data_IF_142637424267
#
_entry.id   IF_142637424267
#
_cell.length_a   1.000
_cell.length_b   1.000
_cell.length_c   1.000
_cell.angle_alpha   90.00
_cell.angle_beta   90.00
_cell.angle_gamma   90.00
#
_symmetry.space_group_name_H-M   'P 1'
#
loop_
_entity.id
_entity.type
_entity.pdbx_description
1 polymer ?
#
# COMPACT_ATOMS: atom_id res chain seq x y z
N UNK A 1 -14.39 -51.38 -33.01
CA UNK A 1 -13.73 -49.92 -33.78
C UNK A 1 -14.37 -48.45 -33.02
N UNK A 2 -13.41 -48.22 -31.44
CA UNK A 2 -13.67 -48.30 -30.57
C UNK A 2 -13.05 -46.72 -30.60
N UNK A 3 -13.00 -45.40 -30.80
CA UNK A 3 -12.60 -44.18 -30.79
C UNK A 3 -12.53 -43.89 -29.00
N UNK A 4 -11.82 -43.76 -28.54
CA UNK A 4 -11.59 -43.07 -26.87
C UNK A 4 -11.54 -41.59 -27.44
N UNK A 5 -12.44 -40.54 -26.77
CA UNK A 5 -12.19 -39.83 -26.86
C UNK A 5 -11.36 -39.02 -25.93
N UNK A 6 -10.45 -38.92 -25.57
CA UNK A 6 -9.63 -37.87 -24.26
C UNK A 6 -10.07 -36.58 -24.17
N UNK A 7 -10.43 -36.23 -23.20
CA UNK A 7 -10.57 -34.87 -22.64
C UNK A 7 -9.71 -34.52 -22.07
N UNK A 8 -8.83 -33.69 -22.63
CA UNK A 8 -7.48 -32.73 -22.39
C UNK A 8 -8.36 -31.58 -21.44
N UNK A 9 -7.93 -31.52 -19.96
CA UNK A 9 -8.29 -30.37 -19.14
C UNK A 9 -7.22 -29.65 -19.88
N UNK A 10 -7.15 -28.75 -20.14
CA UNK A 10 -6.06 -27.43 -20.62
C UNK A 10 -6.30 -26.92 -18.93
N UNK A 11 -5.27 -26.85 -18.25
CA UNK A 11 -4.93 -26.18 -16.60
C UNK A 11 -4.47 -24.99 -17.64
N UNK A 12 -5.42 -24.06 -17.52
CA UNK A 12 -5.34 -22.18 -17.81
C UNK A 12 -4.17 -21.96 -16.74
N UNK A 13 -2.94 -21.98 -17.22
CA UNK A 13 -1.65 -21.64 -16.21
C UNK A 13 -1.98 -20.31 -16.45
N UNK A 14 -2.17 -19.08 -15.73
CA UNK A 14 -1.97 -17.76 -16.07
C UNK A 14 -0.39 -16.50 -15.93
N UNK A 15 -0.12 -17.25 -17.06
CA UNK A 15 0.88 -16.80 -17.43
C UNK A 15 1.23 -15.57 -17.58
N UNK A 16 1.45 -14.15 -16.96
CA UNK A 16 1.68 -12.99 -17.13
C UNK A 16 2.71 -12.38 -17.91
N UNK A 17 2.50 -12.63 -18.95
CA UNK A 17 3.20 -12.84 -20.06
C UNK A 17 3.66 -11.09 -20.29
N UNK A 18 4.32 -10.44 -19.34
CA UNK A 18 4.44 -9.24 -19.79
C UNK A 18 6.25 -9.12 -20.75
N UNK A 19 5.51 -8.40 -21.65
CA UNK A 19 6.56 -8.40 -22.80
C UNK A 19 7.99 -7.86 -22.34
N UNK A 20 8.61 -8.76 -22.57
CA UNK A 20 10.34 -8.89 -22.64
C UNK A 20 10.84 -7.19 -22.25
N UNK A 21 11.02 -6.55 -21.38
CA UNK A 21 11.78 -5.45 -21.12
C UNK A 21 13.13 -6.13 -20.82
N UNK A 22 13.88 -6.28 -21.46
CA UNK A 22 15.45 -6.56 -21.30
C UNK A 22 15.87 -6.65 -20.22
N UNK A 23 16.07 -8.39 -19.82
CA UNK A 23 16.63 -8.46 -18.45
C UNK A 23 18.03 -7.69 -18.34
N UNK A 24 18.05 -6.46 -17.39
CA UNK A 24 18.74 -5.80 -17.04
C UNK A 24 19.09 -6.50 -15.81
N UNK A 25 20.27 -6.85 -15.58
CA UNK A 25 21.11 -7.21 -13.93
C UNK A 25 20.54 -6.16 -12.67
N UNK A 26 20.06 -7.06 -12.17
CA UNK A 26 19.63 -6.99 -10.52
C UNK A 26 19.00 -5.57 -10.31
N UNK A 27 17.42 -5.48 -10.42
CA UNK A 27 16.96 -4.24 -10.17
C UNK A 27 17.70 -3.34 -9.16
N UNK A 28 18.13 -3.87 -7.86
CA UNK A 28 18.38 -3.90 -6.84
C UNK A 28 19.22 -2.87 -6.21
N UNK A 29 20.22 -2.91 -7.04
CA UNK A 29 21.85 -1.86 -7.29
C UNK A 29 21.70 -0.81 -8.01
N UNK A 30 20.39 -0.16 -8.69
CA UNK A 30 20.23 0.91 -9.71
C UNK A 30 19.08 1.72 -9.09
N UNK A 31 18.29 1.30 -8.27
CA UNK A 31 17.02 2.73 -7.90
C UNK A 31 17.13 2.43 -6.82
N UNK A 32 16.98 3.68 -5.97
CA UNK A 32 17.17 4.19 -4.37
C UNK A 32 15.99 3.26 -3.79
N UNK A 33 16.02 2.54 -2.56
CA UNK A 33 15.06 2.05 -2.15
C UNK A 33 14.70 1.82 -0.64
N UNK A 34 15.23 3.39 -0.19
CA UNK A 34 15.51 4.05 1.10
C UNK A 34 15.26 5.89 1.10
N UNK A 35 14.52 6.36 1.47
CA UNK A 35 14.63 7.97 1.63
C UNK A 35 14.11 8.21 3.28
N UNK A 36 14.83 9.17 4.21
CA UNK A 36 14.47 9.41 5.15
C UNK A 36 14.66 11.13 5.52
N UNK A 37 13.78 10.92 5.83
CA UNK A 37 13.69 12.59 6.20
C UNK A 37 13.06 13.22 7.71
N UNK A 38 13.39 14.11 8.08
CA UNK A 38 12.71 14.28 9.80
C UNK A 38 11.54 15.06 9.73
N UNK A 39 10.61 15.03 10.39
CA UNK A 39 9.76 15.88 10.84
C UNK A 39 9.52 16.09 12.37
N UNK A 40 10.18 17.72 12.85
CA UNK A 40 10.55 17.93 13.89
C UNK A 40 11.73 16.87 14.61
N UNK A 41 11.47 16.41 15.52
CA UNK A 41 12.41 15.52 16.39
C UNK A 41 11.87 14.37 16.23
N UNK A 42 11.24 13.68 15.15
CA UNK A 42 10.59 12.38 14.81
C UNK A 42 11.35 12.06 13.15
N UNK A 43 12.13 10.95 13.77
CA UNK A 43 12.51 10.44 12.33
C UNK A 43 11.72 9.44 11.31
N UNK A 44 11.81 10.03 10.03
CA UNK A 44 10.70 8.90 8.98
C UNK A 44 11.37 8.67 8.62
N UNK A 45 11.38 6.91 7.70
CA UNK A 45 12.13 6.54 6.47
C UNK A 45 11.09 5.72 5.92
N UNK A 46 11.03 6.34 4.56
CA UNK A 46 10.19 5.50 3.29
C UNK A 46 10.91 4.05 3.03
N UNK A 47 10.80 3.14 2.79
CA UNK A 47 11.28 1.66 2.34
C UNK A 47 10.49 1.85 1.21
N UNK A 48 11.18 1.52 0.15
CA UNK A 48 10.11 0.50 -0.83
C UNK A 48 10.41 -0.90 -0.90
N UNK A 49 9.05 -1.52 -1.20
CA UNK A 49 8.72 -3.36 -0.74
C UNK A 49 9.00 -3.57 -2.61
N UNK A 50 9.12 -2.47 -3.11
CA UNK A 50 9.30 -2.93 -5.20
C UNK A 50 7.84 -2.48 -5.29
N UNK A 51 7.99 -3.47 -6.05
CA UNK A 51 6.59 -2.90 -7.07
C UNK A 51 5.68 -4.16 -7.59
N UNK A 52 4.18 -3.87 -7.70
CA UNK A 52 3.27 -4.83 -8.25
C UNK A 52 2.82 -5.00 -9.03
N UNK A 53 2.79 -5.08 -10.49
CA UNK A 53 2.55 -5.23 -11.89
C UNK A 53 0.98 -5.12 -12.01
N UNK A 54 0.18 -4.32 -12.03
CA UNK A 54 -1.46 -4.48 -11.94
C UNK A 54 -2.03 -4.18 -13.32
N UNK A 55 -3.28 -4.40 -14.24
CA UNK A 55 -3.55 -4.46 -15.27
C UNK A 55 -4.14 -2.89 -14.74
N UNK A 56 -4.08 -1.50 -16.02
CA UNK A 56 -3.96 -0.18 -16.13
C UNK A 56 -5.67 0.04 -15.34
N UNK A 57 -6.38 -0.73 -16.20
CA UNK A 57 -7.97 -0.79 -15.43
C UNK A 57 -8.60 -0.30 -14.29
N UNK A 58 -7.38 -0.94 -13.41
CA UNK A 58 -8.14 -0.83 -12.32
C UNK A 58 -7.62 -0.19 -11.73
N UNK A 59 -7.23 1.11 -12.12
CA UNK A 59 -6.56 2.28 -12.02
C UNK A 59 -8.10 3.58 -11.58
N UNK A 60 -8.80 3.11 -12.22
CA UNK A 60 -10.20 4.20 -12.66
C UNK A 60 -11.03 3.19 -13.74
N UNK A 61 -11.85 2.38 -12.91
CA UNK A 61 -12.41 1.45 -13.41
C UNK A 61 -14.31 2.27 -13.80
N UNK A 62 -14.20 3.34 -13.09
CA UNK A 62 -15.21 3.93 -13.39
C UNK A 62 -15.50 4.84 -14.47
N UNK A 63 -14.18 4.79 -14.96
CA UNK A 63 -13.90 6.49 -16.19
C UNK A 63 -14.47 5.56 -17.36
N UNK A 64 -14.55 6.92 -18.47
CA UNK A 64 -14.49 6.20 -20.30
C UNK A 64 -13.21 5.57 -20.41
N UNK A 65 -13.00 4.35 -21.22
CA UNK A 65 -11.89 3.92 -21.89
C UNK A 65 -11.12 4.80 -22.16
N UNK A 66 -11.45 5.87 -23.70
CA UNK A 66 -10.87 6.21 -24.19
C UNK A 66 -10.00 8.07 -23.07
N UNK A 67 -10.93 8.47 -22.32
CA UNK A 67 -10.35 9.21 -20.96
C UNK A 67 -9.06 9.00 -20.67
N UNK A 68 -9.53 6.85 -19.89
CA UNK A 68 -8.52 6.55 -18.84
C UNK A 68 -7.16 6.47 -19.58
N UNK A 69 -7.49 5.87 -21.19
CA UNK A 69 -6.66 5.62 -22.21
C UNK A 69 -5.07 7.27 -22.16
N UNK A 70 -6.01 8.56 -22.76
CA UNK A 70 -5.50 9.66 -22.97
C UNK A 70 -4.98 9.84 -21.77
N UNK A 71 -5.29 9.75 -20.18
CA UNK A 71 -4.08 9.93 -18.85
C UNK A 71 -2.88 9.15 -18.78
N UNK A 72 -3.35 8.17 -19.84
CA UNK A 72 -2.19 7.46 -19.24
C UNK A 72 -0.81 7.64 -20.27
N UNK A 73 -1.85 8.04 -22.08
CA UNK A 73 -0.60 8.09 -22.06
C UNK A 73 -0.02 9.54 -22.05
N UNK A 74 -0.96 10.50 -21.68
CA UNK A 74 0.08 11.64 -21.14
C UNK A 74 1.24 11.57 -19.88
N UNK A 75 0.71 10.68 -19.17
CA UNK A 75 1.67 10.30 -18.46
C UNK A 75 2.56 8.98 -18.53
N UNK A 76 2.74 9.32 -19.42
CA UNK A 76 3.76 8.20 -20.33
C UNK A 76 3.83 6.43 -19.71
N UNK A 77 2.50 6.47 -19.48
CA UNK A 77 2.27 4.83 -19.34
C UNK A 77 1.88 3.73 -19.81
N UNK A 78 2.19 2.49 -19.80
CA UNK A 78 1.56 1.29 -20.19
C UNK A 78 0.35 1.60 -20.67
N UNK A 79 -0.34 1.43 -21.28
CA UNK A 79 -1.97 0.98 -21.73
C UNK A 79 -2.25 -0.13 -21.16
N UNK A 80 -1.54 -1.09 -21.25
CA UNK A 80 -2.41 -1.75 -20.72
C UNK A 80 -1.85 -2.81 -18.72
N UNK A 81 -0.94 -2.22 -18.66
CA UNK A 81 -0.71 -2.97 -16.90
C UNK A 81 0.83 -1.57 -16.68
N UNK A 82 0.65 -1.64 -15.19
CA UNK A 82 1.83 -0.67 -15.07
C UNK A 82 2.28 -0.89 -14.01
N UNK A 83 3.55 -0.42 -13.09
CA UNK A 83 4.26 -0.83 -11.95
C UNK A 83 3.87 -0.07 -10.67
N UNK A 84 2.33 -0.59 -9.97
CA UNK A 84 2.23 0.17 -8.91
C UNK A 84 3.41 0.02 -7.62
N UNK A 85 3.91 1.09 -7.45
CA UNK A 85 4.67 1.03 -6.05
C UNK A 85 4.24 0.37 -4.84
N UNK A 86 5.31 0.04 -4.25
CA UNK A 86 4.71 -0.56 -2.97
C UNK A 86 5.73 0.10 -1.33
N UNK A 87 5.37 1.29 -1.17
CA UNK A 87 5.81 1.76 -0.24
C UNK A 87 5.72 1.62 1.08
N UNK A 88 6.25 1.51 2.18
CA UNK A 88 6.58 1.33 3.68
C UNK A 88 6.89 2.28 4.40
N UNK A 89 6.43 2.93 5.83
CA UNK A 89 7.07 3.81 6.72
C UNK A 89 7.48 3.29 7.94
N UNK A 90 9.15 4.12 8.01
CA UNK A 90 9.19 3.49 9.58
C UNK A 90 9.24 4.77 10.10
N UNK A 91 8.47 5.01 11.23
CA UNK A 91 8.88 5.88 12.26
C UNK A 91 9.82 5.66 13.59
N UNK A 92 10.43 6.78 13.72
CA UNK A 92 11.13 6.37 15.42
C UNK A 92 10.67 7.66 15.96
N UNK A 93 9.77 7.50 17.03
CA UNK A 93 9.65 8.61 17.80
C UNK A 93 9.80 7.69 19.43
N UNK A 94 10.79 8.53 20.28
CA UNK A 94 10.78 8.42 21.66
C UNK A 94 11.89 6.98 21.30
N UNK A 95 11.31 6.19 22.10
CA UNK A 95 11.66 4.59 22.30
C UNK A 95 11.26 3.70 21.23
N UNK A 96 10.04 3.96 20.21
CA UNK A 96 9.53 2.89 19.65
C UNK A 96 9.83 3.08 18.33
N UNK A 97 10.21 2.41 17.69
CA UNK A 97 10.06 1.73 16.02
C UNK A 97 8.93 1.54 15.66
N UNK A 98 8.22 2.06 14.92
CA UNK A 98 7.20 1.66 14.17
C UNK A 98 7.09 1.35 12.54
N UNK A 99 6.41 0.23 12.65
CA UNK A 99 6.74 0.27 10.88
C UNK A 99 4.97 0.21 10.84
N UNK A 100 5.25 0.97 9.31
CA UNK A 100 3.62 1.44 8.81
C UNK A 100 3.09 0.77 7.96
N UNK A 101 2.32 -0.39 7.78
CA UNK A 101 2.58 -1.53 6.72
C UNK A 101 3.62 -2.05 6.75
N UNK A 102 3.22 -3.22 6.25
CA UNK A 102 4.74 -4.37 6.13
C UNK A 102 4.85 -4.80 4.46
N UNK A 103 4.39 -4.56 3.62
CA UNK A 103 4.69 -4.95 2.18
C UNK A 103 3.86 -6.08 1.78
N UNK A 104 3.97 -6.78 1.17
CA UNK A 104 3.48 -7.66 0.30
C UNK A 104 4.19 -8.87 0.34
N UNK A 105 5.42 -8.66 1.01
CA UNK A 105 6.41 -10.58 1.19
C UNK A 105 6.37 -10.59 -0.01
N UNK A 106 6.93 -12.33 -0.05
CA UNK A 106 7.46 -12.96 -0.77
C UNK A 106 6.46 -14.00 -1.28
N UNK A 107 5.47 -14.26 -1.64
CA UNK A 107 4.57 -15.77 -2.10
C UNK A 107 5.25 -16.15 -2.98
N UNK A 108 5.82 -17.38 -2.67
CA UNK A 108 6.69 -18.00 -3.75
C UNK A 108 5.53 -18.55 -5.17
N UNK A 109 4.21 -18.62 -4.70
CA UNK A 109 3.29 -19.16 -5.62
C UNK A 109 3.26 -17.89 -6.85
N UNK A 110 3.30 -16.67 -6.32
CA UNK A 110 3.12 -15.24 -7.49
C UNK A 110 4.27 -14.74 -7.91
N UNK A 111 5.13 -15.49 -8.15
CA UNK A 111 5.84 -15.26 -8.87
C UNK A 111 6.63 -13.37 -9.19
N UNK A 112 6.58 -12.62 -7.82
CA UNK A 112 6.65 -11.29 -8.54
C UNK A 112 7.76 -11.06 -8.11
N UNK A 113 8.90 -11.18 -8.79
CA UNK A 113 10.52 -10.91 -8.30
C UNK A 113 10.90 -9.46 -8.22
N UNK A 114 10.05 -8.29 -8.21
CA UNK A 114 10.19 -6.79 -8.27
C UNK A 114 9.84 -6.33 -6.86
N UNK A 115 8.56 -7.11 -6.29
CA UNK A 115 8.41 -7.17 -5.16
C UNK A 115 8.30 -8.21 -3.73
N UNK A 116 8.04 -7.78 -2.47
CA UNK A 116 8.80 -8.62 -1.45
C UNK A 116 10.22 -8.16 -0.69
N UNK A 117 10.42 -6.97 -1.13
CA UNK A 117 11.84 -6.56 -1.01
C UNK A 117 11.68 -6.34 0.47
N UNK A 118 10.80 -5.76 1.37
CA UNK A 118 11.00 -4.93 2.90
C UNK A 118 12.01 -5.75 3.74
N UNK A 119 11.71 -6.52 3.62
CA UNK A 119 12.80 -7.47 5.31
C UNK A 119 14.28 -7.14 5.10
N UNK A 120 14.45 -7.54 3.48
CA UNK A 120 15.90 -7.07 3.33
C UNK A 120 16.56 -5.65 2.93
N UNK A 121 15.71 -4.46 2.38
CA UNK A 121 15.83 -3.11 2.80
C UNK A 121 15.35 -2.49 3.93
N UNK A 122 14.94 -3.31 5.02
CA UNK A 122 14.96 -2.81 6.44
C UNK A 122 16.05 -2.90 7.32
N UNK A 123 16.92 -4.26 6.99
CA UNK A 123 18.28 -4.53 7.47
C UNK A 123 19.47 -3.45 6.24
N UNK A 124 19.32 -3.75 5.52
CA UNK A 124 20.33 -2.84 4.44
C UNK A 124 19.84 -1.16 5.17
N UNK A 125 18.90 -0.74 5.50
CA UNK A 125 18.56 0.16 6.29
C UNK A 125 19.19 0.58 7.48
N UNK A 126 19.78 -0.65 8.13
CA UNK A 126 20.00 -0.91 9.71
C UNK A 126 19.14 -0.89 10.81
N UNK A 127 17.95 -1.24 10.08
CA UNK A 127 16.39 -1.50 11.10
C UNK A 127 16.48 -3.26 11.29
N UNK A 128 16.76 -3.80 12.60
CA UNK A 128 16.51 -4.70 13.12
C UNK A 128 14.67 -5.04 13.28
N UNK A 129 14.75 -6.29 13.25
CA UNK A 129 12.91 -6.61 13.05
C UNK A 129 12.98 -6.77 14.79
N UNK A 130 13.39 -6.71 15.43
CA UNK A 130 13.76 -7.10 16.55
C UNK A 130 13.42 -6.25 17.37
N UNK A 131 14.00 -4.18 16.80
CA UNK A 131 13.83 -3.47 17.35
C UNK A 131 12.25 -2.68 16.90
N UNK A 132 11.67 -2.92 16.13
CA UNK A 132 10.02 -2.71 15.70
C UNK A 132 9.28 -3.10 16.76
N UNK A 133 8.98 -1.60 17.68
CA UNK A 133 8.12 -1.85 18.77
C UNK A 133 6.36 -2.20 18.52
N UNK A 134 6.08 -1.35 17.07
CA UNK A 134 4.78 -1.07 16.78
C UNK A 134 4.77 -1.69 15.43
N UNK A 135 3.43 -2.16 14.82
CA UNK A 135 3.58 -2.42 13.06
C UNK A 135 1.59 -1.32 13.38
N UNK A 136 1.47 -0.17 12.66
CA UNK A 136 0.33 -0.06 12.58
C UNK A 136 0.00 -0.03 10.83
N UNK A 137 -1.26 -0.85 10.74
CA UNK A 137 -1.98 -1.78 9.33
C UNK A 137 -2.96 -0.16 9.09
N UNK A 138 -2.90 0.26 7.76
CA UNK A 138 -4.22 0.64 7.10
C UNK A 138 -5.06 0.59 6.83
N UNK A 139 -4.64 -1.34 6.38
CA UNK A 139 -5.83 -2.18 6.13
C UNK A 139 -5.08 -3.17 5.84
N UNK A 140 -5.94 -4.64 5.43
CA UNK A 140 -5.14 -6.08 5.76
C UNK A 140 -5.59 -6.49 4.10
N UNK A 141 -5.37 -5.56 2.82
CA UNK A 141 -5.12 -6.36 2.31
C UNK A 141 -3.41 -6.90 2.17
N UNK A 142 -3.09 -7.68 1.15
CA UNK A 142 -1.86 -8.37 1.41
C UNK A 142 -0.63 -7.59 0.96
N UNK A 143 -0.74 -6.90 0.32
CA UNK A 143 0.34 -5.74 0.25
C UNK A 143 0.71 -4.79 1.40
N UNK A 144 0.17 -5.16 2.21
CA UNK A 144 0.38 -4.33 3.65
C UNK A 144 0.30 -5.65 4.65
N UNK A 145 -0.28 -6.64 4.85
CA UNK A 145 0.52 -7.58 5.55
C UNK A 145 1.46 -8.21 5.53
N UNK A 146 1.56 -8.52 4.37
CA UNK A 146 2.12 -9.91 3.32
C UNK A 146 3.34 -10.38 4.16
N UNK A 147 4.42 -9.28 4.17
CA UNK A 147 5.94 -9.36 4.92
C UNK A 147 5.76 -9.85 6.34
N UNK A 148 4.83 -9.55 7.30
CA UNK A 148 4.77 -10.43 8.64
C UNK A 148 4.33 -11.94 8.26
N UNK A 149 3.43 -12.20 7.01
CA UNK A 149 3.64 -13.85 7.30
C UNK A 149 4.75 -14.64 6.01
N UNK A 150 5.84 -13.83 5.77
CA UNK A 150 6.77 -14.49 5.57
C UNK A 150 7.99 -15.15 6.24
N UNK A 151 8.60 -16.27 5.96
CA UNK A 151 8.87 -17.35 6.49
C UNK A 151 9.80 -17.08 7.42
N UNK A 152 10.26 -17.18 8.96
CA UNK A 152 10.87 -16.57 9.68
C UNK A 152 10.64 -15.19 10.15
N UNK A 153 10.01 -14.21 9.40
CA UNK A 153 9.64 -13.17 9.97
C UNK A 153 8.77 -13.23 11.72
N UNK A 154 8.15 -13.25 11.50
CA UNK A 154 7.47 -14.00 13.11
C UNK A 154 8.52 -14.21 13.83
N UNK A 155 9.95 -15.18 13.75
CA UNK A 155 10.29 -15.11 14.85
C UNK A 155 11.51 -14.72 15.30
N UNK A 156 11.52 -13.48 14.50
CA UNK A 156 12.39 -12.23 14.09
C UNK A 156 11.95 -11.32 15.04
N UNK A 157 10.45 -11.14 15.07
CA UNK A 157 9.87 -9.70 15.63
C UNK A 157 10.09 -10.03 17.38
N UNK A 158 9.92 -9.01 18.11
CA UNK A 158 9.40 -9.22 19.40
C UNK A 158 8.50 -9.78 19.71
N UNK A 159 8.51 -9.95 21.41
CA UNK A 159 7.38 -11.15 21.60
C UNK A 159 5.85 -10.04 21.92
N UNK A 160 6.53 -9.24 22.46
CA UNK A 160 5.96 -7.74 22.82
C UNK A 160 5.15 -6.78 21.79
N UNK A 161 5.64 -7.17 20.38
CA UNK A 161 4.84 -6.70 19.11
C UNK A 161 3.68 -6.12 19.36
N UNK A 162 3.14 -5.10 19.09
CA UNK A 162 1.94 -4.90 19.41
C UNK A 162 1.51 -4.08 17.88
N UNK A 163 0.49 -4.90 16.85
CA UNK A 163 0.04 -4.35 16.14
C UNK A 163 -1.67 -3.73 15.57
N UNK A 164 -1.31 -2.19 15.36
CA UNK A 164 -3.05 -1.37 15.80
C UNK A 164 -3.21 -1.99 14.21
N UNK A 165 -4.75 -2.29 14.37
CA UNK A 165 -5.70 -2.05 13.24
C UNK A 165 -7.06 -1.59 13.51
N UNK A 166 -7.89 -0.67 13.08
CA UNK A 166 -9.06 -0.53 13.33
C UNK A 166 -9.96 -1.76 13.57
N UNK A 167 -10.45 -1.53 14.02
CA UNK A 167 -11.56 -2.58 14.81
C UNK A 167 -12.52 -3.01 13.75
N UNK A 168 -12.70 -2.10 13.21
CA UNK A 168 -13.72 -2.21 11.61
C UNK A 168 -13.37 -3.09 10.75
N UNK A 169 -11.65 -2.77 10.33
CA UNK A 169 -11.22 -3.60 9.50
C UNK A 169 -11.23 -5.27 9.71
N UNK A 170 -11.51 -5.41 10.89
CA UNK A 170 -11.13 -6.57 11.90
C UNK A 170 -12.05 -7.67 11.45
N UNK A 171 -13.20 -7.01 11.90
CA UNK A 171 -14.49 -7.21 11.68
C UNK A 171 -15.23 -7.52 10.47
N UNK A 172 -14.53 -6.50 9.32
CA UNK A 172 -14.87 -6.76 7.79
C UNK A 172 -13.98 -8.19 7.58
N UNK A 173 -12.42 -8.75 7.55
CA UNK A 173 -12.21 -10.00 7.08
C UNK A 173 -12.80 -10.99 7.53
N UNK A 174 -13.90 -11.01 8.75
CA UNK A 174 -14.44 -12.04 8.94
C UNK A 174 -15.39 -12.50 8.42
N UNK A 175 -16.08 -11.74 7.59
CA UNK A 175 -16.57 -12.00 6.33
C UNK A 175 -16.78 -10.61 5.30
N UNK A 176 -15.89 -10.75 4.21
CA UNK A 176 -15.63 -9.88 3.48
C UNK A 176 -16.45 -10.03 2.08
N UNK A 177 -17.33 -8.79 2.00
CA UNK A 177 -17.63 -8.66 0.52
C UNK A 177 -17.14 -8.10 -0.18
N UNK A 178 -16.91 -8.63 -1.41
CA UNK A 178 -16.12 -8.11 -2.81
C UNK A 178 -17.31 -7.70 -3.82
N UNK A 179 -18.47 -7.52 -3.53
CA UNK A 179 -19.77 -7.24 -4.68
C UNK A 179 -19.38 -6.14 -5.79
N UNK A 180 -18.98 -5.06 -4.88
CA UNK A 180 -18.15 -3.58 -5.47
C UNK A 180 -16.95 -3.53 -5.92
N UNK A 181 -16.13 -4.60 -5.67
CA UNK A 181 -15.16 -4.40 -6.22
C UNK A 181 -14.38 -4.81 -8.00
N UNK A 182 -13.73 -3.99 -8.64
CA UNK A 182 -13.32 -4.64 -9.92
C UNK A 182 -12.14 -5.50 -9.97
N UNK A 183 -11.88 -5.96 -9.26
CA UNK A 183 -10.53 -7.05 -9.22
C UNK A 183 -10.71 -8.13 -10.11
N UNK A 184 -8.99 -8.52 -10.49
CA UNK A 184 -8.47 -9.73 -11.76
C UNK A 184 -9.60 -10.72 -10.79
N UNK A 185 -9.77 -11.61 -11.51
CA UNK A 185 -10.33 -13.40 -11.35
C UNK A 185 -9.14 -13.64 -10.14
N UNK A 186 -9.90 -14.52 -8.97
CA UNK A 186 -8.94 -15.11 -7.80
C UNK A 186 -8.16 -14.29 -6.89
N UNK A 187 -8.09 -12.61 -7.16
CA UNK A 187 -8.00 -11.85 -6.10
C UNK A 187 -8.76 -11.81 -4.79
N UNK A 188 -9.68 -12.03 -5.06
CA UNK A 188 -10.52 -12.10 -3.92
C UNK A 188 -10.33 -12.91 -3.12
N UNK A 189 -9.94 -14.28 -3.85
CA UNK A 189 -10.11 -15.59 -2.30
C UNK A 189 -8.20 -15.70 -2.56
N UNK A 190 -7.64 -14.79 -3.15
CA UNK A 190 -6.46 -14.38 -2.40
C UNK A 190 -6.31 -13.71 -1.10
N UNK A 191 -6.65 -12.31 -1.29
CA UNK A 191 -7.02 -11.70 0.04
C UNK A 191 -7.54 -12.27 1.23
N UNK A 192 -8.91 -12.71 1.04
CA UNK A 192 -9.17 -13.64 1.86
C UNK A 192 -8.47 -14.66 2.76
N UNK A 193 -7.64 -15.31 1.79
CA UNK A 193 -6.48 -16.54 2.59
C UNK A 193 -5.43 -15.81 3.23
N UNK A 194 -5.00 -14.69 2.38
CA UNK A 194 -3.59 -13.60 3.33
C UNK A 194 -4.54 -13.35 4.67
N UNK A 195 -5.68 -12.29 4.87
CA UNK A 195 -6.33 -12.28 6.17
C UNK A 195 -6.48 -13.01 6.59
N UNK A 196 -7.35 -13.62 6.31
CA UNK A 196 -7.15 -15.16 7.18
C UNK A 196 -6.19 -15.75 8.41
N UNK A 197 -5.22 -15.89 7.35
CA UNK A 197 -3.41 -16.36 7.88
C UNK A 197 -3.16 -14.99 8.84
N UNK A 198 -2.87 -14.09 8.13
CA UNK A 198 -2.63 -12.95 9.18
C UNK A 198 -3.20 -12.92 10.55
N UNK A 199 -4.66 -12.52 10.69
CA UNK A 199 -5.75 -12.62 12.22
C UNK A 199 -5.33 -14.12 12.85
N UNK A 200 -4.76 -14.74 11.96
CA UNK A 200 -4.47 -16.16 12.75
C UNK A 200 -3.46 -16.42 13.69
N UNK A 201 -2.03 -16.09 12.79
CA UNK A 201 -1.02 -16.16 13.34
C UNK A 201 -0.58 -14.63 14.57
N UNK A 202 -1.52 -13.67 13.99
CA UNK A 202 -0.86 -12.47 15.01
C UNK A 202 -2.30 -12.00 15.57
N UNK A 203 -3.42 -13.03 15.84
CA UNK A 203 -4.21 -12.33 16.94
C UNK A 203 -4.34 -11.75 18.70
N UNK A 204 -3.02 -12.74 18.98
CA UNK A 204 -2.17 -11.91 20.34
C UNK A 204 -1.81 -10.54 20.57
N UNK A 205 -0.98 -10.00 19.23
CA UNK A 205 -0.17 -9.13 19.14
C UNK A 205 -1.27 -8.07 18.60
N UNK A 206 -2.75 -7.89 18.24
CA UNK A 206 -3.61 -7.61 17.58
C UNK A 206 -3.86 -5.83 18.78
N UNK A 207 -4.15 -4.71 18.68
CA UNK A 207 -4.87 -4.24 18.90
C UNK A 207 -5.49 -3.26 18.55
N UNK A 208 -7.13 -3.37 18.66
CA UNK A 208 -7.62 -2.64 17.64
C UNK A 208 -7.86 -1.01 18.77
N UNK A 209 -8.57 -0.45 17.71
CA UNK A 209 -8.77 1.02 18.21
C UNK A 209 -10.16 1.46 16.70
N UNK A 210 -11.50 2.32 17.24
CA UNK A 210 -12.44 2.57 16.38
C UNK A 210 -12.19 3.50 15.60
N UNK A 211 -12.00 4.98 15.67
CA UNK A 211 -11.55 5.66 15.14
C UNK A 211 -10.22 6.68 15.01
N UNK A 212 -9.85 6.62 16.31
CA UNK A 212 -8.72 7.10 16.31
C UNK A 212 -7.79 6.94 17.26
N UNK A 213 -6.18 6.52 17.38
CA UNK A 213 -5.73 6.01 18.40
C UNK A 213 -3.99 6.68 18.09
N UNK A 214 -3.64 7.20 19.20
CA UNK A 214 -2.44 7.49 19.83
C UNK A 214 -1.06 6.41 20.16
N UNK A 215 -0.62 5.72 18.54
CA UNK A 215 0.50 4.94 19.52
C UNK A 215 1.49 5.16 19.65
N UNK A 216 1.97 6.44 19.68
CA UNK A 216 3.53 6.86 20.06
C UNK A 216 3.26 8.24 20.59
N UNK A 217 4.18 9.18 20.90
CA UNK A 217 4.04 11.03 21.01
C UNK A 217 4.34 10.98 19.68
N UNK A 218 2.96 12.02 19.09
CA UNK A 218 3.06 12.67 17.94
C UNK A 218 2.57 11.69 16.54
N UNK A 219 2.43 10.29 16.64
CA UNK A 219 2.43 9.37 15.54
C UNK A 219 0.59 8.65 16.21
N UNK A 220 -0.15 9.47 15.63
CA UNK A 220 -1.73 8.71 15.20
C UNK A 220 -2.27 8.49 14.15
N UNK A 221 -2.80 7.13 14.43
CA UNK A 221 -3.67 6.70 13.50
C UNK A 221 -5.33 6.92 13.41
N UNK A 222 -5.66 7.35 12.31
CA UNK A 222 -6.86 7.96 11.91
C UNK A 222 -8.06 6.55 11.16
N UNK A 223 -8.98 6.17 11.54
CA UNK A 223 -9.94 5.30 10.43
C UNK A 223 -10.34 6.47 9.66
N UNK A 224 -9.92 6.24 8.30
CA UNK A 224 -10.85 6.85 6.96
C UNK A 224 -12.24 6.25 6.52
N UNK A 225 -11.84 4.63 6.42
CA UNK A 225 -12.89 4.35 5.38
C UNK A 225 -12.53 3.87 3.90
N UNK A 226 -13.91 3.79 3.10
CA UNK A 226 -13.51 3.62 1.73
C UNK A 226 -13.04 2.70 1.13
N UNK A 227 -11.63 2.32 0.65
CA UNK A 227 -10.92 1.81 -0.02
C UNK A 227 -11.33 0.11 1.07
N UNK A 228 -10.86 0.10 2.22
CA UNK A 228 -11.93 -0.86 2.80
C UNK A 228 -12.51 -0.37 4.08
N UNK A 229 -13.67 -0.87 5.00
CA UNK A 229 -14.49 -0.54 5.91
C UNK A 229 -13.92 0.36 7.39
N UNK A 230 -12.32 -0.49 7.25
CA UNK A 230 -11.59 -0.22 8.35
C UNK A 230 -10.05 0.69 7.63
N UNK A 231 -10.40 1.20 6.44
CA UNK A 231 -8.67 1.89 5.96
C UNK A 231 -8.23 2.70 6.91
N UNK A 232 -7.50 3.11 7.12
CA UNK A 232 -7.05 4.39 8.23
C UNK A 232 -5.67 5.13 7.65
N UNK A 233 -5.35 5.92 7.77
CA UNK A 233 -4.36 6.98 7.23
C UNK A 233 -3.47 7.58 8.82
N UNK A 234 -1.91 7.39 8.73
CA UNK A 234 -1.05 7.63 10.00
C UNK A 234 -0.72 9.18 9.78
N UNK A 235 -0.97 9.91 11.12
CA UNK A 235 -0.15 10.93 10.86
C UNK A 235 0.99 11.52 11.85
N UNK A 236 1.95 12.09 11.57
CA UNK A 236 3.24 12.38 12.33
C UNK A 236 2.90 13.73 12.50
N UNK A 237 3.13 14.19 13.49
CA UNK A 237 3.72 15.26 14.13
C UNK A 237 4.51 16.05 15.09
N UNK A 238 5.46 16.70 14.96
CA UNK A 238 6.32 17.15 15.65
C UNK A 238 6.89 18.62 15.64
N UNK A 239 6.73 19.55 16.44
CA UNK A 239 7.61 20.84 15.91
C UNK A 239 7.16 21.84 15.27
N UNK A 240 5.64 21.30 15.21
CA UNK A 240 5.02 22.34 13.57
C UNK A 240 4.93 21.87 12.63
N UNK A 241 6.01 20.47 12.15
CA UNK A 241 5.82 19.80 11.28
C UNK A 241 4.72 18.59 10.88
N UNK A 242 4.41 18.42 9.90
CA UNK A 242 3.25 16.87 9.40
C UNK A 242 3.88 16.67 8.40
N UNK A 243 3.21 15.50 8.76
CA UNK A 243 3.47 14.09 7.51
C UNK A 243 2.22 12.94 7.65
N UNK A 244 1.44 12.67 6.53
CA UNK A 244 0.37 11.64 6.47
C UNK A 244 0.93 10.96 5.41
N UNK A 245 0.55 10.04 5.97
CA UNK A 245 0.61 8.59 5.75
C UNK A 245 -0.52 8.33 4.97
N UNK A 246 -1.17 8.19 3.80
CA UNK A 246 -2.46 7.80 3.11
C UNK A 246 -2.77 6.81 2.51
N UNK A 247 -1.26 5.74 2.73
CA UNK A 247 -2.04 4.29 2.66
C UNK A 247 -2.56 4.37 1.20
N UNK A 248 -3.86 3.59 0.82
CA UNK A 248 -4.65 3.25 -0.78
C UNK A 248 -5.41 4.22 -0.77
N UNK A 249 -5.39 5.26 -0.01
CA UNK A 249 -6.78 6.28 0.09
C UNK A 249 -6.11 7.35 -1.37
N UNK A 250 -5.20 7.40 -1.09
CA UNK A 250 -4.20 8.18 -2.49
C UNK A 250 -3.31 7.48 -3.86
N UNK A 251 -3.67 7.97 -4.86
CA UNK A 251 -2.77 7.02 -6.06
C UNK A 251 -2.39 7.69 -7.14
N UNK A 252 -1.77 7.91 -7.72
CA UNK A 252 -1.43 9.21 -8.96
C UNK A 252 -2.10 9.98 -9.73
N UNK A 253 -3.54 8.81 -10.32
CA UNK A 253 -4.98 9.59 -11.09
C UNK A 253 -5.40 10.31 -10.05
N UNK A 254 -5.41 9.85 -8.65
CA UNK A 254 -6.68 11.05 -7.63
C UNK A 254 -6.15 11.81 -7.81
N UNK A 255 -4.93 12.69 -8.05
CA UNK A 255 -4.77 13.97 -7.89
C UNK A 255 -5.49 14.63 -9.23
N UNK A 256 -5.43 14.13 -10.10
CA UNK A 256 -6.22 15.10 -11.59
C UNK A 256 -7.93 14.60 -11.32
N UNK A 257 -8.33 13.63 -10.96
CA UNK A 257 -9.48 12.79 -10.80
C UNK A 257 -9.82 11.92 -9.72
N UNK A 258 -10.36 12.63 -8.20
CA UNK A 258 -10.16 12.38 -7.50
C UNK A 258 -11.35 11.68 -6.99
N UNK A 259 -12.37 11.82 -7.91
CA UNK A 259 -13.66 11.30 -8.02
C UNK A 259 -13.38 9.58 -9.09
N UNK A 260 -12.36 9.49 -9.47
CA UNK A 260 -11.89 8.43 -10.49
C UNK A 260 -12.02 7.25 -8.73
N UNK A 261 -12.55 5.97 -9.28
CA UNK A 261 -12.35 4.78 -8.29
C UNK A 261 -11.25 3.87 -8.49
N UNK A 262 -10.93 2.85 -7.91
CA UNK A 262 -9.65 1.66 -7.84
C UNK A 262 -10.54 0.92 -7.88
N UNK A 263 -9.81 0.14 -8.78
CA UNK A 263 -10.99 -1.43 -8.50
C UNK A 263 -10.66 -2.04 -7.40
N UNK A 264 -9.84 -1.63 -6.33
CA UNK A 264 -9.69 -2.13 -5.48
C UNK A 264 -10.47 -1.75 -4.01
N UNK A 265 -11.02 -0.83 -3.82
CA UNK A 265 -11.98 0.37 -3.33
C UNK A 265 -13.10 -0.98 -2.61
N UNK A 266 -13.92 -1.12 -1.73
CA UNK A 266 -15.09 -2.00 -1.23
C UNK A 266 -16.23 -0.85 -0.90
N UNK A 267 -15.86 0.44 -1.01
CA UNK A 267 -16.83 1.52 -1.29
C UNK A 267 -16.56 2.43 -1.52
N UNK A 268 -16.13 2.56 -3.02
CA UNK A 268 -15.52 3.46 -4.02
C UNK A 268 -15.98 5.15 -3.83
N UNK A 269 -17.32 4.93 -3.92
CA UNK A 269 -17.77 6.47 -3.30
C UNK A 269 -17.47 6.99 -2.18
N UNK A 270 -17.39 6.22 -1.24
CA UNK A 270 -16.87 7.23 0.38
C UNK A 270 -15.56 7.06 0.05
N UNK A 271 -14.67 6.20 -0.78
CA UNK A 271 -13.37 5.98 -1.04
C UNK A 271 -12.81 7.69 -1.71
N UNK A 272 -13.63 8.06 -2.83
CA UNK A 272 -13.50 8.91 -3.67
C UNK A 272 -13.91 10.55 -2.75
N UNK A 273 -14.80 10.54 -2.19
CA UNK A 273 -15.42 11.48 -0.88
C UNK A 273 -14.01 11.56 0.28
N UNK A 274 -14.08 10.82 1.03
CA UNK A 274 -12.72 10.66 1.80
C UNK A 274 -11.41 11.38 1.37
N UNK A 275 -11.06 11.12 -0.05
CA UNK A 275 -10.06 11.35 -1.07
C UNK A 275 -9.94 12.29 -0.88
N UNK A 276 -11.24 12.92 -1.46
CA UNK A 276 -11.61 14.25 -1.91
C UNK A 276 -10.74 15.21 -0.57
N UNK A 277 -11.66 15.10 0.63
CA UNK A 277 -11.34 15.57 2.03
C UNK A 277 -9.69 15.60 2.70
N UNK A 278 -9.28 14.23 2.41
CA UNK A 278 -8.16 14.52 2.49
C UNK A 278 -6.99 15.12 1.65
N UNK A 279 -7.14 15.13 0.31
CA UNK A 279 -6.67 16.16 -0.22
C UNK A 279 -6.58 17.38 -0.09
N UNK A 280 -7.96 18.06 0.43
CA UNK A 280 -8.02 19.33 0.30
C UNK A 280 -7.62 19.71 1.80
N UNK A 281 -7.75 19.03 2.78
CA UNK A 281 -6.90 19.12 3.93
C UNK A 281 -5.50 19.39 4.10
N UNK A 282 -4.69 18.51 3.39
CA UNK A 282 -3.77 18.40 3.21
C UNK A 282 -2.53 19.49 2.01
N UNK A 283 -3.43 19.99 1.35
CA UNK A 283 -3.46 21.05 0.33
C UNK A 283 -3.14 22.52 1.50
N UNK A 284 -4.10 22.99 2.28
CA UNK A 284 -4.80 23.89 2.90
C UNK A 284 -3.26 23.69 4.10
N UNK A 285 -3.01 22.85 4.60
CA UNK A 285 -2.64 22.71 5.69
C UNK A 285 -0.94 22.77 5.00
N UNK A 286 -0.84 22.60 3.83
CA UNK A 286 0.70 22.19 3.31
C UNK A 286 1.74 21.37 3.98
N UNK A 287 0.65 20.02 4.21
CA UNK A 287 1.12 18.75 4.91
C UNK A 287 1.85 18.20 3.85
N UNK A 288 2.80 17.44 4.50
CA UNK A 288 3.90 16.35 3.34
C UNK A 288 2.65 14.98 3.59
N UNK A 289 2.47 14.31 1.86
CA UNK A 289 2.16 12.81 2.07
C UNK A 289 2.90 12.08 1.39
N UNK A 290 2.50 11.10 2.48
CA UNK A 290 3.02 9.61 1.83
C UNK A 290 1.95 9.03 1.06
N UNK A 291 2.21 8.15 0.23
CA UNK A 291 1.24 7.05 -0.01
C UNK A 291 1.76 5.98 -0.59
N UNK A 292 1.08 4.79 0.06
CA UNK A 292 1.99 3.16 -0.82
C UNK A 292 1.99 3.26 -2.27
N UNK A 293 0.94 3.89 -2.97
CA UNK A 293 1.18 3.36 -4.48
C UNK A 293 1.64 4.27 -5.00
N UNK A 294 2.06 5.53 -4.47
CA UNK A 294 2.51 6.59 -5.51
C UNK A 294 4.29 6.28 -5.70
N UNK A 295 4.82 6.85 -6.97
CA UNK A 295 6.30 6.37 -7.52
C UNK A 295 6.92 6.87 -6.02
N UNK A 296 8.59 6.20 -5.99
CA UNK A 296 8.70 5.76 -4.86
C UNK A 296 9.65 7.04 -4.75
N UNK A 297 10.22 8.09 -3.91
CA UNK A 297 9.79 8.00 -2.88
C UNK A 297 8.69 8.60 -1.93
N UNK A 298 7.77 8.67 -3.06
CA UNK A 298 6.41 9.11 -2.85
C UNK A 298 6.54 10.37 -1.33
N UNK A 299 7.28 11.47 -0.97
CA UNK A 299 6.90 12.68 -0.52
C UNK A 299 6.71 13.74 -1.39
N UNK A 300 5.60 14.36 -1.02
CA UNK A 300 5.42 15.17 -1.82
C UNK A 300 4.04 16.04 -0.78
N UNK A 301 4.11 17.11 -1.47
CA UNK A 301 3.20 18.20 -1.13
C UNK A 301 1.53 18.13 -2.26
N UNK A 302 0.87 18.35 -1.80
CA UNK A 302 -0.86 17.90 -2.50
C UNK A 302 -1.00 20.19 -2.63
N UNK A 303 -0.99 20.35 -4.06
CA UNK A 303 -1.62 21.61 -4.59
C UNK A 303 -2.86 21.99 -5.10
N UNK A 304 -3.81 22.63 -4.63
CA UNK A 304 -5.64 23.18 -5.63
C UNK A 304 -4.78 23.16 -6.58
N UNK A 305 -5.37 22.34 -8.19
CA UNK A 305 -5.12 22.99 -9.06
C UNK A 305 -6.56 23.03 -9.87
N UNK A 306 -7.36 23.92 -10.10
CA UNK A 306 -8.81 24.11 -10.25
C UNK A 306 -10.09 23.37 -9.43
N UNK A 307 -10.49 22.19 -9.77
CA UNK A 307 -11.45 22.11 -9.39
C UNK A 307 -10.96 20.30 -8.80
N UNK A 308 -9.77 20.34 -9.50
CA UNK A 308 -8.84 18.84 -8.82
C UNK A 308 -7.48 19.45 -8.17
N UNK A 309 -6.48 18.18 -8.17
CA UNK A 309 -5.79 18.63 -7.16
C UNK A 309 -4.10 18.20 -8.28
N UNK A 310 -2.63 18.81 -7.53
CA UNK A 310 -1.51 18.44 -8.35
C UNK A 310 -0.58 18.11 -7.08
N UNK A 311 0.07 17.10 -7.38
CA UNK A 311 1.36 16.28 -6.96
C UNK A 311 2.13 17.31 -6.98
N UNK A 312 3.30 18.03 -5.94
CA UNK A 312 4.12 18.15 -6.00
C UNK A 312 5.29 17.32 -4.91
N UNK A 313 6.02 16.56 -5.87
CA UNK A 313 7.33 16.18 -4.95
C UNK A 313 8.09 17.20 -4.48
N UNK A 314 8.75 16.95 -3.00
CA UNK A 314 9.89 17.19 -2.64
C UNK A 314 10.96 17.71 -3.40
N UNK A 315 11.67 18.01 -3.09
CA UNK A 315 13.08 18.41 -3.41
C UNK A 315 14.15 17.74 -2.48
N UNK A 316 14.88 16.22 -3.53
CA UNK A 316 15.55 15.71 -2.24
C UNK A 316 16.52 16.91 -1.71
N UNK A 317 16.54 16.52 -0.13
CA UNK A 317 17.71 17.49 1.19
C UNK A 317 18.79 16.33 0.86
N UNK A 318 20.49 16.65 0.18
CA UNK A 318 21.33 15.94 0.71
C UNK A 318 22.28 15.81 1.64
#
# INVERSE_FOLDING_TARGET
>A
MDRMIRNTQQETTMSLDTAARSVRSKPDELVPSRYALKIGDIDVMVISDGVLPLPSKMLAHNADPAVRAAWLDDMFLPPDAFDWALNVVVVRSGAQTILIDAGLGLDPDLHLPRAGQLVKRLEAAGIDLASVTDVVLTHMHMDHVGGLLVEGVKDRLRPDLRIHVAAAEVKFWEAPDFSRVSMPPGFPDALRATAKRFANEYHNQLRTFEDEHEVAPGVVVRRTGGHTPGHSVVRVASGGDQLTFAGDLVFAVGFEHPDWHNGFEHDPEEAARVRIELLRELAVNRELLVATHMPFPSVGHVAVAGDAFRWVPVFWDY
#
